data_IF_404132064857
#
_entry.id   IF_404132064857
#
_cell.length_a   1.000
_cell.length_b   1.000
_cell.length_c   1.000
_cell.angle_alpha   90.00
_cell.angle_beta   90.00
_cell.angle_gamma   90.00
#
_symmetry.space_group_name_H-M   'P 1'
#
loop_
_entity.id
_entity.type
_entity.pdbx_description
1 polymer ?
#
# COMPACT_ATOMS: atom_id res chain seq x y z
N UNK A 1 -1.53 14.73 2.66
CA UNK A 1 -2.01 14.91 1.77
C UNK A 1 -1.47 16.72 1.40
N UNK A 2 -0.43 17.35 2.27
CA UNK A 2 -0.34 18.84 1.94
C UNK A 2 -1.86 19.50 2.99
N UNK A 3 -1.86 21.18 2.77
CA UNK A 3 -2.60 21.96 2.99
C UNK A 3 -2.84 23.13 2.35
N UNK A 4 -3.60 24.19 2.32
CA UNK A 4 -3.99 25.21 1.33
C UNK A 4 -4.38 24.85 0.07
N UNK A 5 -4.13 25.41 -0.99
CA UNK A 5 -5.22 25.71 -2.20
C UNK A 5 -4.44 24.26 -3.44
N UNK A 6 -3.38 23.66 -2.90
CA UNK A 6 -2.46 22.70 -3.55
C UNK A 6 -2.86 21.91 -2.83
N UNK A 7 -3.47 21.40 -1.52
CA UNK A 7 -3.76 20.37 -1.13
C UNK A 7 -4.18 19.20 -2.09
N UNK A 8 -3.98 17.53 -2.11
CA UNK A 8 -4.02 17.11 -2.79
C UNK A 8 -5.43 16.82 -3.30
N UNK A 9 -5.72 17.06 -4.39
CA UNK A 9 -6.88 17.35 -5.14
C UNK A 9 -7.96 15.56 -5.02
N UNK A 10 -6.17 14.28 -5.33
CA UNK A 10 -7.24 13.10 -5.46
C UNK A 10 -7.22 12.34 -4.30
N UNK A 11 -6.74 13.24 -2.64
CA UNK A 11 -6.85 12.58 -1.64
C UNK A 11 -7.86 11.16 -1.68
N UNK A 12 -8.98 11.69 -1.40
CA UNK A 12 -10.55 10.76 -1.50
C UNK A 12 -10.27 9.70 -2.59
N UNK A 13 -9.65 9.80 -3.65
CA UNK A 13 -9.58 8.36 -3.99
C UNK A 13 -8.50 7.44 -3.96
N UNK A 14 -7.57 8.33 -3.43
CA UNK A 14 -6.64 7.02 -2.71
C UNK A 14 -6.71 6.82 -1.55
N UNK A 15 -7.63 7.71 -0.38
CA UNK A 15 -8.37 6.66 0.28
C UNK A 15 -9.34 5.72 -0.06
N UNK A 16 -9.86 5.86 -1.01
CA UNK A 16 -11.02 4.89 -1.77
C UNK A 16 -10.47 3.57 -2.68
N UNK A 17 -9.33 3.78 -3.05
CA UNK A 17 -8.75 2.98 -3.49
C UNK A 17 -7.67 2.38 -2.19
N UNK A 18 -7.34 2.68 -1.36
CA UNK A 18 -6.85 1.78 -0.30
C UNK A 18 -8.00 1.29 0.02
N UNK A 19 -8.88 1.54 0.90
CA UNK A 19 -10.36 0.78 1.50
C UNK A 19 -10.44 -0.08 0.64
N UNK A 20 -10.65 -0.27 -0.47
CA UNK A 20 -11.18 -1.19 -1.56
C UNK A 20 -10.13 -2.58 -1.31
N UNK A 21 -8.91 -2.12 -1.72
CA UNK A 21 -7.62 -3.23 -1.35
C UNK A 21 -7.50 -3.39 -0.27
N UNK A 22 -7.94 -3.04 0.96
CA UNK A 22 -8.06 -3.76 2.34
C UNK A 22 -9.00 -4.73 2.72
N UNK A 23 -10.41 -4.41 1.86
CA UNK A 23 -12.03 -5.07 1.98
C UNK A 23 -11.29 -5.87 0.93
N UNK A 24 -10.91 -6.23 -0.07
CA UNK A 24 -10.81 -7.03 -0.61
C UNK A 24 -9.64 -8.15 -0.61
N UNK A 25 -8.66 -7.57 0.14
CA UNK A 25 -7.22 -8.70 0.97
C UNK A 25 -8.05 -9.27 2.12
N UNK A 26 -9.03 -8.88 2.86
CA UNK A 26 -9.74 -9.02 4.00
C UNK A 26 -10.39 -9.99 3.68
N UNK A 27 -11.08 -10.15 2.33
CA UNK A 27 -11.84 -11.16 2.06
C UNK A 27 -11.21 -12.67 1.47
N UNK A 28 -10.24 -12.72 1.09
CA UNK A 28 -9.56 -13.19 0.40
C UNK A 28 -8.25 -13.76 1.36
N UNK A 29 -7.47 -13.62 2.19
CA UNK A 29 -6.45 -13.78 2.73
C UNK A 29 -6.58 -13.63 4.28
N UNK A 30 -6.16 -14.81 5.13
CA UNK A 30 -6.38 -14.68 6.16
C UNK A 30 -4.70 -13.83 6.74
N UNK A 31 -3.61 -14.07 6.02
CA UNK A 31 -2.13 -13.38 6.37
C UNK A 31 -1.59 -12.58 5.13
N UNK A 32 -1.23 -11.95 5.55
CA UNK A 32 0.25 -11.53 3.95
C UNK A 32 1.48 -11.94 4.97
N UNK A 33 2.24 -12.48 4.64
CA UNK A 33 3.55 -12.91 5.66
C UNK A 33 4.77 -11.89 4.79
N UNK A 34 5.80 -11.07 5.32
CA UNK A 34 6.54 -10.12 4.36
C UNK A 34 7.96 -11.76 4.71
N UNK A 35 8.42 -11.63 3.85
CA UNK A 35 9.68 -13.15 4.23
C UNK A 35 10.68 -12.51 3.60
N UNK A 36 11.20 -11.96 2.96
CA UNK A 36 12.39 -11.42 2.92
C UNK A 36 12.73 -9.59 3.28
N UNK A 37 14.04 -9.24 3.04
CA UNK A 37 14.17 -7.93 3.14
C UNK A 37 13.67 -6.80 1.87
N UNK A 38 13.20 -5.75 2.41
CA UNK A 38 12.43 -4.62 1.32
C UNK A 38 13.97 -4.21 0.75
N UNK A 39 13.44 -3.54 -0.24
CA UNK A 39 14.43 -3.04 -1.10
C UNK A 39 13.54 -1.67 -1.47
N UNK A 40 14.43 -0.16 -1.35
CA UNK A 40 13.70 1.32 -1.03
C UNK A 40 14.16 1.70 -2.48
N UNK A 41 13.01 2.67 -3.18
CA UNK A 41 13.29 3.69 -4.29
C UNK A 41 14.29 4.40 -3.64
N UNK A 42 15.59 4.61 -4.85
CA UNK A 42 16.81 5.69 -4.40
C UNK A 42 16.03 7.28 -4.76
N UNK A 43 15.38 7.54 -3.78
CA UNK A 43 15.11 9.04 -4.16
C UNK A 43 15.11 9.72 -2.51
N UNK A 44 15.43 10.72 -2.53
CA UNK A 44 15.34 12.08 -1.54
C UNK A 44 13.75 12.70 -1.08
N UNK A 45 12.70 12.33 -2.26
CA UNK A 45 11.03 12.34 -1.96
C UNK A 45 10.46 11.79 -2.39
N UNK A 46 10.89 10.44 -3.07
CA UNK A 46 9.80 9.56 -3.17
C UNK A 46 9.92 8.50 -2.03
N UNK A 47 9.25 8.23 -0.90
CA UNK A 47 9.41 7.18 -0.04
C UNK A 47 8.78 5.74 -0.64
N UNK A 48 9.12 5.19 -1.25
CA UNK A 48 8.50 3.82 -1.86
C UNK A 48 9.74 2.80 -1.56
N UNK A 49 8.63 1.28 -2.03
CA UNK A 49 9.79 0.36 -2.11
C UNK A 49 9.67 -0.22 -3.96
N UNK A 50 10.76 -0.89 -4.13
CA UNK A 50 10.95 -1.05 -5.45
C UNK A 50 10.91 -2.68 -5.49
N UNK A 51 11.07 -3.28 -4.01
CA UNK A 51 11.11 -4.68 -4.05
C UNK A 51 10.32 -5.17 -2.88
N UNK A 52 9.37 -6.13 -2.15
CA UNK A 52 8.70 -6.01 -1.08
C UNK A 52 8.24 -7.92 -0.99
N UNK A 53 9.33 -8.87 -0.92
CA UNK A 53 8.69 -10.12 -0.87
C UNK A 53 7.35 -10.98 -0.09
N UNK A 54 6.51 -11.11 -0.47
CA UNK A 54 5.34 -11.47 0.12
C UNK A 54 4.77 -12.82 -0.23
N UNK A 55 4.50 -13.71 0.99
CA UNK A 55 3.57 -15.20 0.92
C UNK A 55 2.37 -14.84 0.89
N UNK A 56 1.53 -15.05 0.51
CA UNK A 56 -0.38 -15.09 0.82
C UNK A 56 -0.62 -16.51 1.41
N UNK A 57 -1.34 -16.19 2.51
CA UNK A 57 -1.81 -17.20 2.73
C UNK A 57 -3.35 -16.99 2.71
N UNK A 58 -3.99 -17.97 1.96
CA UNK A 58 -5.15 -18.27 1.84
C UNK A 58 -6.45 -18.42 2.83
N UNK A 59 -7.66 -17.43 2.40
CA UNK A 59 -8.79 -17.84 3.89
C UNK A 59 -9.33 -19.56 3.58
N UNK A 60 -9.48 -20.13 4.14
CA UNK A 60 -10.12 -21.46 4.22
C UNK A 60 -11.63 -21.42 3.86
#
# INVERSE_FOLDING_TARGET
FGFGIHRCMGNRTAELQLKILWEEIMKRFEHIEVVGNEERTFSSFVRGYTELPVRLHKKL
#
